data_IF_623270286988
#
_entry.id   IF_623270286988
#
_cell.length_a   1.000
_cell.length_b   1.000
_cell.length_c   1.000
_cell.angle_alpha   90.00
_cell.angle_beta   90.00
_cell.angle_gamma   90.00
#
_symmetry.space_group_name_H-M   'P 1'
#
loop_
_entity.id
_entity.type
_entity.pdbx_description
1 polymer ?
#
# COMPACT_ATOMS: atom_id res chain seq x y z
N UNK A 1 46.31 71.62 4.02
CA UNK A 1 45.18 71.69 5.25
C UNK A 1 45.32 70.71 6.10
N UNK A 2 46.20 70.84 7.37
CA UNK A 2 46.08 70.34 8.71
C UNK A 2 44.98 71.17 9.47
N UNK A 3 44.00 70.78 10.04
CA UNK A 3 43.60 70.68 11.29
C UNK A 3 42.35 70.28 12.03
N UNK A 4 42.56 69.58 12.75
CA UNK A 4 41.52 68.88 13.50
C UNK A 4 40.58 67.61 13.85
N UNK A 5 41.80 66.70 14.09
CA UNK A 5 41.79 65.63 14.82
C UNK A 5 41.86 66.38 16.17
N UNK A 6 41.74 65.85 17.27
CA UNK A 6 41.59 66.57 18.66
C UNK A 6 40.44 67.06 19.03
N UNK A 7 39.26 66.51 19.14
CA UNK A 7 38.50 66.56 20.65
C UNK A 7 38.16 65.32 20.53
N UNK A 8 39.46 64.55 21.62
CA UNK A 8 39.63 63.40 21.88
C UNK A 8 40.26 63.34 22.87
N UNK A 9 39.31 62.83 24.09
CA UNK A 9 40.24 63.10 25.22
C UNK A 9 40.43 64.29 26.08
N UNK A 10 39.84 64.50 27.11
CA UNK A 10 40.70 65.64 27.75
C UNK A 10 38.98 66.17 28.81
N UNK A 11 37.95 65.15 28.71
CA UNK A 11 37.24 65.56 29.98
C UNK A 11 36.94 63.98 30.30
N UNK A 12 38.60 63.44 30.50
CA UNK A 12 39.07 62.56 31.68
C UNK A 12 38.66 63.76 33.31
N UNK A 13 38.20 62.60 33.98
CA UNK A 13 38.69 62.92 35.29
C UNK A 13 38.20 64.06 35.92
N UNK A 14 37.70 64.09 36.58
CA UNK A 14 37.50 64.88 38.18
C UNK A 14 35.97 65.11 38.89
N UNK A 15 36.08 64.57 40.55
CA UNK A 15 35.07 64.68 41.22
C UNK A 15 33.92 62.86 41.13
N UNK A 16 34.61 62.21 41.97
CA UNK A 16 34.66 61.19 43.03
C UNK A 16 33.87 61.70 44.03
N UNK A 17 33.44 60.63 44.29
CA UNK A 17 33.06 60.20 45.84
C UNK A 17 31.36 59.93 45.69
N UNK A 18 30.69 58.98 45.68
CA UNK A 18 30.36 58.43 47.20
C UNK A 18 29.98 56.69 46.56
N UNK A 19 30.64 55.93 47.06
CA UNK A 19 30.34 54.96 48.25
C UNK A 19 29.37 53.92 47.72
N UNK A 20 29.53 52.26 48.37
CA UNK A 20 30.79 51.90 48.40
C UNK A 20 29.80 49.98 48.80
N UNK A 21 30.58 49.18 48.86
CA UNK A 21 30.68 47.89 49.62
C UNK A 21 30.03 46.77 48.97
N UNK A 22 30.31 45.86 48.26
CA UNK A 22 30.90 44.93 49.21
C UNK A 22 29.96 43.06 49.07
N UNK A 23 30.11 42.27 48.70
CA UNK A 23 31.07 41.36 48.92
C UNK A 23 31.05 40.13 47.80
N UNK A 24 32.28 39.55 47.98
CA UNK A 24 33.17 38.38 47.17
C UNK A 24 33.11 36.85 48.14
N UNK A 25 33.15 36.38 47.61
CA UNK A 25 33.95 34.63 47.89
C UNK A 25 33.19 33.59 47.17
N UNK A 26 34.10 33.04 46.71
CA UNK A 26 34.62 31.60 46.70
C UNK A 26 34.31 30.38 47.34
N UNK A 27 34.49 29.34 46.40
CA UNK A 27 35.12 28.70 45.52
C UNK A 27 34.91 27.04 45.73
N UNK A 28 35.11 26.32 44.33
CA UNK A 28 35.93 25.27 44.28
C UNK A 28 35.10 23.56 45.39
N UNK A 29 35.22 22.32 44.88
CA UNK A 29 35.77 21.74 43.69
C UNK A 29 34.83 20.56 44.24
N UNK A 30 35.13 19.82 42.52
CA UNK A 30 35.04 18.39 42.21
C UNK A 30 34.11 17.30 43.07
N UNK A 31 33.13 16.84 42.62
CA UNK A 31 33.22 15.28 42.28
C UNK A 31 32.54 13.95 41.12
N UNK A 32 33.84 14.07 40.42
CA UNK A 32 33.22 13.08 39.24
C UNK A 32 32.27 12.22 38.98
N UNK A 33 32.07 12.42 38.37
CA UNK A 33 30.80 11.13 38.10
C UNK A 33 29.63 11.55 36.65
N UNK A 34 30.54 11.20 35.51
CA UNK A 34 29.86 10.95 34.25
C UNK A 34 29.12 12.05 33.40
N UNK A 35 29.10 11.95 31.92
CA UNK A 35 28.89 13.04 31.04
C UNK A 35 27.66 12.22 30.78
N UNK A 36 26.91 13.05 30.53
CA UNK A 36 25.77 12.66 29.86
C UNK A 36 25.47 14.21 28.85
N UNK A 37 25.46 13.93 27.44
CA UNK A 37 25.32 14.64 26.68
C UNK A 37 23.93 15.36 26.72
N UNK A 38 23.85 16.73 27.63
CA UNK A 38 22.60 17.55 27.25
C UNK A 38 22.67 17.67 25.57
N UNK A 39 21.87 16.51 24.73
CA UNK A 39 21.50 17.27 23.66
C UNK A 39 20.71 18.00 23.49
N UNK A 40 20.40 19.17 23.09
CA UNK A 40 20.09 19.88 22.85
C UNK A 40 18.82 19.89 21.65
N UNK A 41 17.81 18.69 22.13
CA UNK A 41 16.71 18.46 21.69
C UNK A 41 15.74 19.81 21.45
N UNK A 42 15.50 20.89 20.93
CA UNK A 42 15.16 22.10 20.80
C UNK A 42 13.96 21.38 20.67
N UNK A 43 12.65 22.21 20.81
CA UNK A 43 11.23 22.32 21.25
C UNK A 43 10.53 21.97 19.72
N UNK A 44 11.22 21.88 18.81
CA UNK A 44 10.98 21.64 17.30
C UNK A 44 10.79 20.89 16.69
N UNK A 45 10.30 19.65 17.28
CA UNK A 45 9.82 18.19 16.95
C UNK A 45 8.34 17.75 17.36
N UNK A 46 7.50 19.10 17.79
CA UNK A 46 6.31 19.12 18.26
C UNK A 46 5.62 19.16 17.01
N UNK A 47 5.68 20.02 16.03
CA UNK A 47 4.63 20.15 14.60
C UNK A 47 4.78 18.91 13.94
N UNK A 48 4.81 17.83 14.18
CA UNK A 48 4.51 16.73 13.07
C UNK A 48 2.97 16.56 13.03
N UNK A 49 2.67 18.32 12.78
CA UNK A 49 0.56 18.20 12.57
C UNK A 49 -0.03 17.29 11.66
N UNK A 50 0.34 16.11 10.95
CA UNK A 50 -0.05 15.52 10.17
C UNK A 50 -0.78 13.79 10.52
N UNK A 51 -0.68 13.98 11.86
CA UNK A 51 -1.39 12.05 12.44
C UNK A 51 -3.15 12.16 11.83
N UNK A 52 -3.57 13.14 11.67
CA UNK A 52 -5.30 12.75 10.89
C UNK A 52 -4.82 13.04 9.31
N UNK A 53 -3.74 12.87 8.84
CA UNK A 53 -3.67 12.60 7.32
C UNK A 53 -3.14 11.08 6.70
N UNK A 54 -2.40 10.65 8.03
CA UNK A 54 -1.50 9.21 8.10
C UNK A 54 -3.41 8.05 7.89
N UNK A 55 -4.14 8.58 8.41
CA UNK A 55 -5.14 8.05 7.72
C UNK A 55 -6.13 8.29 6.26
N UNK A 56 -5.49 9.14 5.76
CA UNK A 56 -5.99 9.41 4.52
C UNK A 56 -5.35 9.13 3.30
N UNK A 57 -3.84 9.46 3.98
CA UNK A 57 -2.87 8.38 2.84
C UNK A 57 -3.02 6.49 2.92
N UNK A 58 -3.42 5.83 3.44
CA UNK A 58 -4.11 4.44 3.94
C UNK A 58 -5.29 4.37 3.80
N UNK A 59 -6.50 4.93 4.05
CA UNK A 59 -7.36 5.26 2.89
C UNK A 59 -7.65 5.13 1.32
N UNK A 60 -6.65 6.26 1.13
CA UNK A 60 -6.47 6.57 -0.55
C UNK A 60 -5.22 5.36 -1.36
N UNK A 61 -4.71 4.81 -0.39
CA UNK A 61 -4.08 3.59 -0.89
C UNK A 61 -4.81 2.05 -1.01
N UNK A 62 -5.89 2.21 0.12
CA UNK A 62 -7.14 0.73 0.09
C UNK A 62 -8.00 1.14 -1.06
N UNK A 63 -7.99 2.50 -1.48
CA UNK A 63 -9.12 2.90 -2.70
C UNK A 63 -8.41 2.42 -3.93
N UNK A 64 -7.10 2.71 -4.28
CA UNK A 64 -6.88 2.74 -5.00
C UNK A 64 -6.08 1.50 -5.45
N UNK A 65 -5.98 0.33 -3.89
CA UNK A 65 -5.71 -1.48 -4.69
C UNK A 65 -7.34 -1.78 -4.62
N UNK A 66 -8.36 -1.52 -4.35
CA UNK A 66 -10.12 -2.31 -4.57
C UNK A 66 -9.92 -1.50 -6.35
N UNK A 67 -9.65 -0.19 -6.44
CA UNK A 67 -9.66 -0.24 -8.17
C UNK A 67 -9.02 -1.57 -9.12
N UNK A 68 -7.64 -1.33 -8.18
CA UNK A 68 -6.90 -1.98 -9.36
C UNK A 68 -7.39 -3.69 -9.45
N UNK A 69 -8.03 -4.34 -7.88
CA UNK A 69 -8.51 -5.99 -7.73
C UNK A 69 -9.78 -5.58 -8.61
N UNK A 70 -10.89 -4.50 -8.57
CA UNK A 70 -12.05 -4.87 -9.21
C UNK A 70 -11.78 -4.90 -11.07
N UNK A 71 -10.54 -4.20 -11.44
CA UNK A 71 -9.99 -4.10 -12.88
C UNK A 71 -9.87 -4.98 -13.03
N UNK A 72 -8.72 -6.31 -11.98
CA UNK A 72 -8.09 -7.37 -12.37
C UNK A 72 -9.85 -8.35 -12.45
N UNK A 73 -10.69 -8.05 -11.91
CA UNK A 73 -11.72 -8.91 -12.12
C UNK A 73 -12.79 -8.92 -13.12
N UNK A 74 -12.36 -8.45 -14.38
CA UNK A 74 -12.72 -7.90 -15.50
C UNK A 74 -14.00 -6.85 -15.09
N UNK A 75 -13.77 -6.38 -13.86
CA UNK A 75 -14.87 -5.27 -13.74
C UNK A 75 -14.56 -4.20 -14.78
N UNK A 76 -15.35 -4.59 -16.15
CA UNK A 76 -15.65 -3.05 -16.61
C UNK A 76 -16.49 -2.60 -16.37
N UNK A 77 -17.46 -3.05 -15.57
CA UNK A 77 -18.57 -2.57 -15.12
C UNK A 77 -18.14 -1.44 -13.78
N UNK A 78 -17.37 -0.88 -13.50
CA UNK A 78 -16.97 0.33 -13.20
C UNK A 78 -17.30 0.91 -14.33
N UNK A 79 -18.44 1.48 -14.85
CA UNK A 79 -18.37 2.35 -16.64
C UNK A 79 -17.56 4.05 -15.85
N UNK A 80 -17.75 4.68 -16.89
CA UNK A 80 -16.73 5.95 -17.08
C UNK A 80 -17.05 6.49 -15.33
N UNK A 81 -17.98 6.78 -14.95
CA UNK A 81 -18.28 7.42 -13.68
C UNK A 81 -17.68 6.57 -11.98
N UNK A 82 -17.58 5.09 -12.56
CA UNK A 82 -16.51 4.61 -11.20
C UNK A 82 -15.02 4.51 -11.79
N UNK A 83 -14.54 4.61 -12.79
CA UNK A 83 -13.16 5.34 -12.92
C UNK A 83 -12.98 6.52 -12.44
N UNK A 84 -13.65 7.63 -12.75
CA UNK A 84 -14.06 8.89 -12.06
C UNK A 84 -13.69 9.04 -10.44
N UNK A 85 -14.65 8.04 -9.72
CA UNK A 85 -14.53 8.43 -8.29
C UNK A 85 -12.77 8.03 -7.64
N UNK A 86 -12.24 6.85 -8.21
CA UNK A 86 -10.88 6.59 -8.14
C UNK A 86 -9.65 7.28 -8.58
N UNK A 87 -9.89 8.37 -9.89
CA UNK A 87 -8.95 9.12 -10.23
C UNK A 87 -9.31 10.80 -9.46
N UNK A 88 -10.41 10.86 -8.81
CA UNK A 88 -10.85 12.07 -8.08
C UNK A 88 -9.80 11.70 -7.20
N UNK A 89 -10.46 10.88 -6.09
CA UNK A 89 -9.45 10.58 -5.16
C UNK A 89 -7.59 10.30 -5.51
N UNK A 90 -7.44 10.20 -6.79
CA UNK A 90 -5.47 10.05 -6.39
C UNK A 90 -5.58 11.66 -6.97
N UNK A 91 -6.27 12.18 -7.49
CA UNK A 91 -5.93 14.12 -7.61
C UNK A 91 -6.29 14.62 -6.40
N UNK A 92 -7.24 14.47 -5.34
CA UNK A 92 -7.29 14.90 -4.34
C UNK A 92 -6.32 14.50 -3.25
N UNK A 93 -4.95 13.83 -3.39
CA UNK A 93 -3.57 13.14 -2.90
C UNK A 93 -2.94 13.78 -3.37
N UNK A 94 -2.93 13.92 -4.70
CA UNK A 94 -2.11 14.54 -5.44
C UNK A 94 -1.73 16.25 -5.21
N UNK A 95 -3.29 17.02 -4.52
CA UNK A 95 -3.23 18.08 -4.48
C UNK A 95 -2.71 18.07 -2.52
N UNK A 96 -3.16 17.32 -2.14
CA UNK A 96 -2.89 17.22 -0.46
C UNK A 96 -1.40 16.85 -0.73
N UNK A 97 -0.78 16.06 -1.30
CA UNK A 97 0.89 16.34 -1.26
C UNK A 97 1.43 17.41 -1.65
N UNK A 98 1.33 18.11 -2.56
CA UNK A 98 2.12 19.50 -2.96
C UNK A 98 1.71 20.51 -1.79
N UNK A 99 0.55 20.34 -1.58
CA UNK A 99 0.60 21.58 -0.45
C UNK A 99 1.39 21.36 0.79
N UNK A 100 1.93 19.99 1.12
CA UNK A 100 3.13 19.51 1.86
C UNK A 100 4.21 19.83 1.63
N UNK A 101 4.35 19.86 0.49
CA UNK A 101 5.55 19.48 -0.57
C UNK A 101 5.95 21.32 -0.20
N UNK A 102 4.83 22.23 -0.05
CA UNK A 102 5.31 23.44 -0.46
C UNK A 102 5.08 24.45 0.95
N UNK A 103 4.34 23.63 2.30
CA UNK A 103 4.77 23.58 3.34
C UNK A 103 6.45 23.41 4.11
N UNK A 104 6.37 22.55 3.88
CA UNK A 104 7.69 21.82 4.19
C UNK A 104 9.14 22.55 3.36
N UNK A 105 8.98 23.17 2.52
CA UNK A 105 9.81 24.05 1.65
C UNK A 105 10.05 24.99 3.17
N UNK A 106 9.31 25.70 3.62
CA UNK A 106 9.21 26.69 4.58
C UNK A 106 9.67 26.24 6.07
N UNK A 107 9.94 24.72 6.69
CA UNK A 107 10.40 24.58 7.48
C UNK A 107 11.62 23.87 7.33
N UNK A 108 12.31 23.41 9.15
CA UNK A 108 12.97 22.95 9.16
C UNK A 108 13.17 20.93 8.78
N UNK A 109 12.57 20.79 8.04
CA UNK A 109 11.97 19.18 8.25
C UNK A 109 12.94 18.53 7.24
N UNK A 110 13.77 17.24 8.06
CA UNK A 110 15.08 16.80 7.38
C UNK A 110 14.79 16.40 6.02
N UNK A 111 15.63 16.90 5.81
CA UNK A 111 15.92 16.76 3.68
C UNK A 111 15.28 15.22 3.03
N UNK A 112 15.69 14.14 3.73
CA UNK A 112 15.07 13.07 3.76
C UNK A 112 13.64 12.67 3.59
N UNK A 113 13.20 13.32 4.69
CA UNK A 113 12.04 13.39 4.69
C UNK A 113 11.12 14.26 3.87
N UNK A 114 11.48 15.34 3.20
CA UNK A 114 11.04 15.73 2.23
C UNK A 114 10.90 15.19 0.64
N UNK A 115 12.15 14.63 0.55
CA UNK A 115 12.70 13.93 -0.33
C UNK A 115 11.79 12.64 -0.51
N UNK A 116 11.24 11.97 0.53
CA UNK A 116 10.42 10.57 0.47
C UNK A 116 9.46 11.12 0.46
N UNK A 117 8.85 12.49 0.20
CA UNK A 117 7.33 13.14 0.17
C UNK A 117 7.48 13.37 -1.52
N UNK A 118 8.29 13.90 -2.17
CA UNK A 118 8.44 13.88 -3.27
C UNK A 118 8.26 13.01 -4.16
N UNK A 119 9.27 11.95 -3.53
CA UNK A 119 8.99 10.57 -4.46
C UNK A 119 7.77 10.23 -4.33
N UNK A 120 6.53 10.22 -3.21
CA UNK A 120 5.81 9.64 -2.82
C UNK A 120 4.49 10.59 -3.91
N UNK A 121 4.62 11.64 -3.93
CA UNK A 121 3.82 12.75 -5.19
C UNK A 121 3.94 12.38 -6.38
N UNK A 122 5.47 11.63 -6.88
CA UNK A 122 5.49 11.73 -7.89
C UNK A 122 4.58 10.32 -8.19
N UNK A 123 4.60 9.22 -7.63
CA UNK A 123 4.26 8.00 -7.68
C UNK A 123 2.75 8.10 -7.72
N UNK A 124 2.26 8.77 -6.63
CA UNK A 124 0.46 9.10 -6.89
C UNK A 124 0.14 9.96 -8.91
N UNK A 125 1.48 11.01 -9.21
CA UNK A 125 0.98 11.66 -10.27
C UNK A 125 1.05 10.17 -11.53
N UNK A 126 2.80 8.99 -11.44
CA UNK A 126 2.54 8.40 -12.67
C UNK A 126 1.32 7.68 -12.22
N UNK A 127 0.60 7.29 -11.64
CA UNK A 127 -0.44 6.35 -11.16
C UNK A 127 -1.56 7.22 -11.94
N UNK A 128 -1.48 8.24 -11.39
CA UNK A 128 -2.97 9.42 -11.94
C UNK A 128 -2.46 9.29 -13.62
N UNK A 129 -1.59 9.73 -14.04
CA UNK A 129 -1.31 8.90 -15.82
C UNK A 129 -1.63 8.07 -16.34
N UNK A 130 -1.20 6.84 -15.22
CA UNK A 130 -2.19 5.51 -15.95
C UNK A 130 -3.52 5.47 -15.97
N UNK A 131 -4.28 6.10 -14.54
CA UNK A 131 -5.77 5.83 -14.22
C UNK A 131 -6.48 6.91 -15.72
N UNK A 132 -5.36 8.09 -15.83
CA UNK A 132 -6.07 8.44 -17.45
C UNK A 132 -5.73 8.37 -18.69
N UNK A 133 -5.11 7.06 -19.19
CA UNK A 133 -4.45 6.77 -20.37
C UNK A 133 -5.77 5.18 -20.01
N UNK A 134 -5.74 4.77 -19.39
CA UNK A 134 -7.08 3.70 -18.73
C UNK A 134 -8.31 4.17 -18.79
N UNK A 135 -9.07 5.45 -18.12
CA UNK A 135 -9.89 5.86 -18.29
C UNK A 135 -10.47 6.75 -19.44
N UNK A 136 -9.93 6.93 -20.49
CA UNK A 136 -9.65 7.16 -22.40
C UNK A 136 -9.88 6.13 -23.11
N UNK A 137 -9.40 5.21 -22.92
CA UNK A 137 -9.63 3.74 -23.39
C UNK A 137 -10.70 3.66 -23.15
N UNK A 138 -11.58 3.68 -22.04
CA UNK A 138 -12.90 3.32 -21.35
C UNK A 138 -13.81 3.81 -21.85
N UNK A 139 -13.64 5.01 -22.28
CA UNK A 139 -14.51 6.36 -23.53
C UNK A 139 -14.61 6.33 -25.06
N UNK A 140 -13.70 5.19 -25.51
CA UNK A 140 -13.63 5.44 -27.13
C UNK A 140 -13.11 4.09 -27.53
N UNK A 141 -12.04 2.94 -27.30
CA UNK A 141 -11.76 1.95 -28.04
C UNK A 141 -12.23 0.81 -27.63
N UNK A 142 -12.72 0.88 -25.90
CA UNK A 142 -12.70 -0.48 -24.93
C UNK A 142 -11.01 -0.46 -24.33
N UNK A 143 -11.17 -0.78 -23.69
CA UNK A 143 -10.44 -1.14 -22.58
C UNK A 143 -9.37 -2.58 -23.10
N UNK A 144 -8.07 -2.50 -22.94
CA UNK A 144 -7.26 -3.80 -24.06
C UNK A 144 -6.48 -4.47 -22.25
N UNK A 145 -6.21 -5.64 -22.61
CA UNK A 145 -5.09 -6.08 -21.09
C UNK A 145 -3.84 -5.19 -20.78
N UNK A 146 -3.58 -4.68 -21.57
CA UNK A 146 -2.07 -3.02 -21.61
C UNK A 146 -2.39 -2.27 -20.83
N UNK A 147 -4.31 -1.89 -21.49
CA UNK A 147 -4.43 -0.44 -20.17
C UNK A 147 -4.32 -1.05 -18.62
N UNK A 148 -4.70 -2.50 -18.94
CA UNK A 148 -5.08 -2.95 -17.39
C UNK A 148 -4.01 -3.23 -16.90
N UNK A 149 -2.85 -3.76 -17.41
CA UNK A 149 -1.46 -3.99 -16.84
C UNK A 149 -0.39 -2.92 -16.76
N UNK A 150 -1.03 -1.30 -17.60
CA UNK A 150 -0.54 -0.38 -16.95
C UNK A 150 -0.83 0.25 -15.31
N UNK A 151 -2.19 -0.05 -15.27
CA UNK A 151 -2.42 0.58 -13.55
C UNK A 151 -1.39 -0.76 -13.10
N UNK A 152 -1.48 -1.99 -12.66
CA UNK A 152 -0.88 -2.36 -12.11
C UNK A 152 0.48 -2.41 -12.21
N UNK A 153 1.71 -1.95 -13.26
CA UNK A 153 2.53 -1.74 -13.17
C UNK A 153 3.19 -0.40 -12.21
N UNK A 154 1.78 0.63 -12.37
CA UNK A 154 2.05 1.76 -11.63
C UNK A 154 1.77 1.79 -10.52
N UNK A 155 1.03 0.54 -9.74
CA UNK A 155 0.69 1.03 -8.35
C UNK A 155 1.84 0.28 -7.11
N UNK A 156 2.74 -0.24 -7.86
CA UNK A 156 4.15 -0.67 -6.81
C UNK A 156 5.18 0.27 -6.75
N UNK A 157 4.71 1.25 -7.32
CA UNK A 157 5.84 2.77 -6.94
C UNK A 157 4.96 3.66 -5.91
N UNK A 158 3.55 3.35 -5.74
CA UNK A 158 3.26 4.26 -4.63
C UNK A 158 3.65 3.31 -3.51
N UNK A 159 3.25 2.13 -3.46
CA UNK A 159 3.35 0.77 -2.37
C UNK A 159 5.00 1.50 -1.84
N UNK A 160 6.35 1.50 -2.62
CA UNK A 160 7.15 1.85 -2.17
C UNK A 160 7.51 2.96 -1.81
N UNK A 161 7.10 4.39 -2.20
CA UNK A 161 7.21 5.43 -1.63
C UNK A 161 6.42 5.61 -0.98
N UNK A 162 5.27 4.98 -1.00
CA UNK A 162 4.63 5.27 0.97
C UNK A 162 5.41 4.17 2.02
N UNK A 163 5.59 3.28 2.03
CA UNK A 163 6.60 2.79 2.62
C UNK A 163 7.81 3.62 3.29
N UNK A 164 8.68 4.45 2.18
CA UNK A 164 9.75 4.86 2.74
C UNK A 164 9.40 6.23 3.51
N UNK A 165 8.86 6.58 3.01
CA UNK A 165 7.46 8.14 3.44
C UNK A 165 7.18 7.56 5.27
N UNK A 166 6.63 6.59 5.08
CA UNK A 166 6.09 6.18 6.55
C UNK A 166 7.04 5.47 7.36
N UNK A 167 8.05 4.99 6.89
CA UNK A 167 9.01 5.05 7.78
C UNK A 167 9.91 5.86 8.72
N UNK A 168 10.04 7.10 7.28
CA UNK A 168 10.35 8.12 8.36
C UNK A 168 9.79 9.14 9.20
N UNK A 169 8.41 8.90 8.89
CA UNK A 169 7.37 9.71 9.67
C UNK A 169 7.47 8.88 10.66
N UNK A 170 7.61 7.38 11.10
CA UNK A 170 7.37 6.98 12.51
C UNK A 170 8.87 7.21 13.50
N UNK A 171 9.92 7.51 12.39
CA UNK A 171 11.48 7.52 13.09
C UNK A 171 11.00 8.56 13.70
N UNK A 172 10.74 10.13 13.24
CA UNK A 172 10.69 11.18 13.61
C UNK A 172 9.09 11.83 14.79
N UNK A 173 8.55 10.92 15.23
CA UNK A 173 7.04 10.79 16.34
C UNK A 173 8.08 10.31 17.57
N UNK A 174 8.61 9.43 16.57
CA UNK A 174 9.19 8.51 18.39
C UNK A 174 8.54 7.23 18.46
N UNK A 175 7.56 6.69 17.47
CA UNK A 175 6.50 5.78 17.56
C UNK A 175 7.10 4.50 17.68
N UNK A 176 7.39 4.34 18.82
CA UNK A 176 7.66 2.84 18.57
C UNK A 176 6.38 1.71 18.86
N UNK A 177 6.59 0.69 18.16
CA UNK A 177 5.79 -0.77 18.11
C UNK A 177 4.52 -0.10 16.70
N UNK A 178 3.85 -1.07 16.37
CA UNK A 178 2.85 -1.19 15.58
C UNK A 178 1.72 -0.04 15.74
N UNK A 179 1.81 0.42 14.63
CA UNK A 179 1.21 1.84 14.57
C UNK A 179 -0.74 1.01 14.12
N UNK A 180 -0.98 0.98 15.39
CA UNK A 180 -2.29 0.02 15.49
C UNK A 180 -3.76 0.09 14.59
N UNK A 181 -3.59 1.31 13.83
CA UNK A 181 -4.17 1.64 12.95
C UNK A 181 -4.38 1.92 11.32
N UNK A 182 -2.95 1.50 11.04
CA UNK A 182 -2.64 2.22 9.80
C UNK A 182 -1.45 1.85 8.85
N UNK A 183 -1.44 0.47 8.60
CA UNK A 183 -0.85 -0.50 7.47
C UNK A 183 -0.55 0.44 5.95
N UNK A 184 0.49 0.64 5.49
CA UNK A 184 0.83 1.30 4.17
C UNK A 184 2.33 0.63 4.07
N UNK A 185 2.36 0.60 2.71
CA UNK A 185 3.20 -0.21 1.82
C UNK A 185 3.00 -1.63 2.13
N UNK A 186 3.95 -1.89 1.71
CA UNK A 186 4.29 -3.50 1.85
C UNK A 186 3.46 -4.58 2.08
N UNK A 187 3.08 -4.20 3.61
CA UNK A 187 2.19 -4.78 4.84
C UNK A 187 0.33 -4.56 4.47
N UNK A 188 0.40 -3.66 3.38
CA UNK A 188 -0.80 -3.46 3.02
C UNK A 188 -0.69 -4.37 2.18
N UNK A 189 0.26 -4.22 0.85
CA UNK A 189 0.44 -5.20 -0.03
C UNK A 189 -0.13 -6.69 0.43
N UNK A 190 0.43 -7.21 0.85
CA UNK A 190 0.64 -8.69 1.83
C UNK A 190 -0.86 -9.24 2.47
N UNK A 191 -1.58 -7.80 2.88
CA UNK A 191 -2.78 -8.25 3.50
C UNK A 191 -3.70 -8.24 2.36
N UNK A 192 -3.69 -7.05 1.61
CA UNK A 192 -5.01 -7.43 0.70
C UNK A 192 -4.65 -9.05 -0.20
N UNK A 193 -3.25 -9.31 -0.12
CA UNK A 193 -3.11 -10.53 -1.18
C UNK A 193 -3.53 -11.50 -0.68
N UNK A 194 -3.52 -11.55 0.57
CA UNK A 194 -3.80 -12.53 2.12
C UNK A 194 -5.55 -13.29 1.34
N UNK A 195 -6.80 -11.38 2.02
CA UNK A 195 -7.94 -11.44 2.17
C UNK A 195 -8.53 -11.85 0.65
N UNK A 196 -7.94 -11.43 -0.38
CA UNK A 196 -8.12 -11.21 -1.82
C UNK A 196 -8.22 -12.62 -2.34
N UNK A 197 -7.06 -13.51 -2.23
CA UNK A 197 -6.83 -14.77 -2.90
C UNK A 197 -7.88 -15.68 -2.16
N UNK A 198 -7.67 -15.60 -0.56
CA UNK A 198 -8.87 -15.84 0.03
C UNK A 198 -10.09 -15.98 -0.09
N UNK A 199 -10.63 -15.21 -0.97
CA UNK A 199 -12.17 -14.71 -0.57
C UNK A 199 -12.64 -15.20 -1.85
N UNK A 200 -11.51 -15.56 -3.46
CA UNK A 200 -11.67 -15.85 -4.65
C UNK A 200 -11.70 -17.93 -4.63
N UNK A 201 -10.87 -18.01 -3.85
CA UNK A 201 -10.85 -19.58 -3.68
C UNK A 201 -11.14 -20.38 -3.20
N UNK A 202 -11.84 -19.70 -1.71
CA UNK A 202 -12.92 -20.37 -1.08
C UNK A 202 -14.84 -20.09 -1.61
N UNK A 203 -14.67 -18.66 -2.62
CA UNK A 203 -15.68 -18.86 -3.44
C UNK A 203 -15.81 -20.30 -4.43
N UNK A 204 -14.71 -20.29 -5.39
CA UNK A 204 -14.80 -21.46 -5.91
C UNK A 204 -14.60 -22.74 -5.60
N UNK A 205 -13.97 -22.84 -4.26
CA UNK A 205 -14.20 -24.25 -3.21
C UNK A 205 -15.69 -24.46 -3.28
N UNK A 206 -16.29 -23.28 -2.54
CA UNK A 206 -17.88 -23.57 -2.57
C UNK A 206 -18.63 -23.71 -3.54
N UNK A 207 -18.32 -23.10 -4.64
CA UNK A 207 -19.33 -23.34 -6.05
C UNK A 207 -19.39 -24.71 -6.51
N UNK A 208 -17.95 -25.47 -6.41
CA UNK A 208 -17.40 -26.55 -7.25
C UNK A 208 -18.33 -27.62 -5.97
N UNK A 209 -17.86 -27.97 -4.56
CA UNK A 209 -18.48 -28.71 -3.37
C UNK A 209 -19.70 -28.20 -3.47
N UNK A 210 -20.44 -27.19 -2.71
CA UNK A 210 -21.43 -27.26 -2.78
C UNK A 210 -22.83 -27.05 -3.72
N UNK A 211 -22.47 -26.82 -5.07
CA UNK A 211 -22.97 -26.60 -6.19
C UNK A 211 -22.56 -27.57 -7.16
N UNK A 212 -21.50 -28.06 -7.91
CA UNK A 212 -21.36 -28.40 -9.17
C UNK A 212 -21.47 -29.93 -8.71
N UNK A 213 -20.57 -30.38 -8.26
CA UNK A 213 -20.24 -31.98 -7.64
C UNK A 213 -21.57 -32.82 -7.27
N UNK A 214 -22.46 -31.94 -6.25
CA UNK A 214 -23.62 -32.58 -5.96
C UNK A 214 -24.62 -33.02 -6.82
N UNK A 215 -25.02 -32.33 -7.96
CA UNK A 215 -25.67 -31.92 -9.33
C UNK A 215 -24.80 -33.61 -10.02
N UNK A 216 -23.74 -33.39 -10.24
CA UNK A 216 -23.15 -34.32 -11.25
C UNK A 216 -23.02 -35.75 -10.34
N UNK A 217 -23.21 -36.05 -8.94
CA UNK A 217 -23.13 -37.22 -8.44
C UNK A 217 -24.19 -38.02 -8.65
N UNK A 218 -25.53 -36.74 -8.41
CA UNK A 218 -26.97 -37.01 -8.63
C UNK A 218 -27.61 -37.00 -10.13
N UNK A 219 -26.41 -37.54 -11.18
CA UNK A 219 -26.72 -37.08 -12.56
C UNK A 219 -27.53 -36.28 -13.17
N UNK A 220 -27.67 -35.51 -12.11
CA UNK A 220 -28.49 -34.26 -12.70
C UNK A 220 -27.75 -33.08 -13.91
N UNK A 221 -28.24 -33.33 -14.95
CA UNK A 221 -27.51 -32.77 -16.13
C UNK A 221 -27.69 -31.77 -16.13
N UNK A 222 -28.79 -31.11 -16.62
CA UNK A 222 -29.36 -29.52 -16.31
C UNK A 222 -28.91 -28.95 -15.72
N UNK A 223 -29.03 -29.10 -14.13
CA UNK A 223 -27.95 -28.74 -13.25
C UNK A 223 -26.89 -28.51 -13.35
N UNK A 224 -25.92 -29.36 -13.73
CA UNK A 224 -24.90 -29.69 -13.53
C UNK A 224 -24.04 -28.35 -14.65
N UNK A 225 -24.56 -28.80 -15.76
CA UNK A 225 -24.31 -27.87 -17.14
C UNK A 225 -25.06 -26.42 -16.64
N UNK A 226 -25.61 -26.11 -15.80
CA UNK A 226 -25.64 -24.50 -15.39
C UNK A 226 -24.52 -23.91 -14.26
N UNK A 227 -24.44 -25.20 -13.36
CA UNK A 227 -22.68 -25.02 -12.47
C UNK A 227 -21.53 -24.97 -13.19
N UNK A 228 -21.49 -25.28 -14.03
CA UNK A 228 -20.33 -25.88 -14.85
C UNK A 228 -19.79 -23.83 -16.03
N UNK A 229 -21.05 -23.64 -16.73
CA UNK A 229 -21.56 -22.10 -17.48
C UNK A 229 -21.46 -21.48 -15.94
N UNK A 230 -21.35 -21.21 -15.11
CA UNK A 230 -21.40 -20.46 -13.86
C UNK A 230 -20.00 -20.25 -13.59
N UNK A 231 -19.26 -21.78 -13.60
CA UNK A 231 -17.64 -21.76 -13.05
C UNK A 231 -17.07 -21.37 -14.47
N UNK A 232 -17.15 -21.53 -15.66
CA UNK A 232 -16.64 -21.03 -16.95
C UNK A 232 -16.69 -19.48 -16.87
N UNK A 233 -17.65 -19.11 -16.54
CA UNK A 233 -17.47 -17.31 -16.44
C UNK A 233 -16.82 -16.84 -15.20
N UNK A 234 -16.98 -17.44 -14.13
CA UNK A 234 -16.21 -17.22 -12.69
C UNK A 234 -14.43 -17.07 -13.12
N UNK A 235 -14.38 -18.52 -13.10
CA UNK A 235 -12.66 -18.66 -13.21
C UNK A 235 -11.66 -17.89 -14.11
N UNK A 236 -11.49 -17.69 -15.35
CA UNK A 236 -11.30 -16.47 -16.19
C UNK A 236 -10.83 -15.62 -15.40
N UNK A 237 -11.73 -14.51 -14.41
CA UNK A 237 -11.07 -13.31 -13.20
C UNK A 237 -10.15 -13.91 -12.28
N UNK A 238 -10.92 -15.27 -11.64
CA UNK A 238 -9.42 -15.67 -10.34
C UNK A 238 -8.52 -15.67 -11.36
N UNK A 239 -8.06 -16.62 -12.28
CA UNK A 239 -7.25 -16.73 -13.09
C UNK A 239 -6.48 -15.75 -13.46
N UNK A 240 -7.51 -14.99 -13.98
CA UNK A 240 -6.41 -13.32 -14.40
C UNK A 240 -6.05 -12.79 -13.38
N UNK A 241 -7.03 -12.46 -11.80
CA UNK A 241 -6.30 -11.68 -10.94
C UNK A 241 -5.11 -12.58 -10.57
N UNK A 242 -4.60 -13.85 -10.52
CA UNK A 242 -4.00 -14.63 -9.79
C UNK A 242 -2.53 -14.43 -10.78
N UNK A 243 -3.01 -14.47 -12.33
CA UNK A 243 -1.82 -13.85 -12.83
C UNK A 243 -0.99 -12.88 -12.96
N UNK A 244 -1.40 -11.49 -12.62
CA UNK A 244 -1.38 -10.10 -12.30
C UNK A 244 -1.11 -9.54 -10.94
N UNK A 245 -1.17 -10.15 -10.29
CA UNK A 245 -1.34 -9.57 -8.52
C UNK A 245 0.17 -9.53 -8.38
N UNK A 246 0.82 -9.15 -7.98
CA UNK A 246 2.15 -9.19 -7.20
C UNK A 246 1.80 -9.87 -5.72
N UNK A 247 2.52 -11.02 -6.20
CA UNK A 247 2.50 -11.72 -4.97
C UNK A 247 3.71 -11.50 -4.06
N UNK A 248 3.60 -12.04 -2.44
CA UNK A 248 4.85 -12.01 -1.41
C UNK A 248 5.47 -12.96 -1.91
N UNK A 249 6.54 -12.88 -1.65
CA UNK A 249 8.00 -14.00 -1.66
C UNK A 249 7.58 -15.56 -0.74
N UNK A 250 7.11 -15.15 -0.29
CA UNK A 250 7.15 -16.28 1.00
C UNK A 250 5.91 -16.77 0.51
N UNK A 251 4.99 -16.45 -0.22
CA UNK A 251 3.84 -17.40 -1.21
C UNK A 251 3.92 -18.03 -3.06
N UNK A 252 5.18 -17.42 -3.23
CA UNK A 252 5.32 -17.61 -4.78
C UNK A 252 5.05 -19.20 -4.68
N UNK A 253 5.67 -20.28 -4.37
CA UNK A 253 5.56 -21.06 -4.98
C UNK A 253 4.27 -21.87 -4.21
N UNK A 254 3.29 -21.72 -3.28
CA UNK A 254 2.27 -22.13 -3.43
C UNK A 254 1.48 -21.68 -4.31
N UNK A 255 1.50 -20.13 -4.67
CA UNK A 255 0.64 -19.67 -5.17
C UNK A 255 0.68 -20.36 -7.05
N UNK A 256 1.88 -20.25 -7.38
CA UNK A 256 1.94 -20.97 -8.45
C UNK A 256 1.27 -22.88 -8.64
N UNK A 257 1.07 -23.24 -7.54
CA UNK A 257 0.65 -24.56 -7.31
C UNK A 257 -0.73 -24.25 -7.42
N UNK A 258 -1.51 -23.02 -6.73
CA UNK A 258 -2.93 -22.93 -6.86
C UNK A 258 -3.36 -22.51 -8.24
N UNK A 259 -2.66 -21.83 -8.59
CA UNK A 259 -2.94 -21.29 -10.33
C UNK A 259 -3.10 -21.85 -11.34
N UNK A 260 -2.17 -23.09 -11.42
CA UNK A 260 -2.21 -24.15 -11.97
C UNK A 260 -3.12 -25.31 -11.78
N UNK A 261 -3.45 -25.55 -10.54
CA UNK A 261 -4.94 -26.14 -10.32
C UNK A 261 -6.08 -25.43 -10.54
N UNK A 262 -6.25 -24.33 -10.79
CA UNK A 262 -7.53 -23.47 -10.95
C UNK A 262 -7.39 -24.20 -12.71
N UNK A 263 -6.32 -22.97 -13.37
CA UNK A 263 -6.49 -23.42 -14.74
C UNK A 263 -6.50 -24.61 -15.48
N UNK A 264 -6.14 -26.14 -14.78
CA UNK A 264 -6.26 -27.67 -14.98
C UNK A 264 -7.70 -27.66 -14.40
N UNK A 265 -8.46 -27.12 -13.45
CA UNK A 265 -9.79 -27.40 -13.58
C UNK A 265 -10.56 -26.34 -14.19
N UNK A 266 -10.41 -25.15 -15.13
CA UNK A 266 -11.12 -24.43 -15.64
C UNK A 266 -11.12 -25.25 -17.17
N UNK A 267 -10.11 -25.42 -17.85
CA UNK A 267 -9.65 -26.31 -18.91
C UNK A 267 -10.34 -27.50 -19.32
N UNK A 268 -10.14 -28.22 -17.93
CA UNK A 268 -11.14 -29.39 -17.62
C UNK A 268 -12.74 -29.43 -18.19
N UNK A 269 -13.39 -28.26 -17.26
CA UNK A 269 -14.88 -27.64 -17.37
C UNK A 269 -15.22 -26.99 -18.23
N UNK A 270 -14.50 -26.70 -19.04
CA UNK A 270 -14.62 -25.91 -20.73
C UNK A 270 -14.63 -26.66 -21.41
N UNK A 271 -14.00 -27.69 -21.84
CA UNK A 271 -13.49 -28.97 -22.49
C UNK A 271 -14.92 -30.13 -22.37
N UNK A 272 -14.98 -30.17 -21.24
CA UNK A 272 -16.31 -30.41 -20.70
C UNK A 272 -17.86 -30.26 -21.10
N UNK A 273 -17.83 -29.34 -21.06
CA UNK A 273 -19.35 -27.83 -20.77
C UNK A 273 -20.20 -29.07 -22.22
N UNK A 274 -21.28 -29.38 -21.42
CA UNK A 274 -22.15 -30.27 -22.06
C UNK A 274 -21.66 -31.84 -22.50
N UNK A 275 -20.44 -32.25 -21.99
CA UNK A 275 -20.44 -33.92 -22.16
C UNK A 275 -21.57 -34.62 -21.47
N UNK A 276 -21.88 -35.82 -21.50
CA UNK A 276 -22.74 -36.97 -20.82
C UNK A 276 -21.87 -37.24 -20.14
N UNK A 277 -22.65 -36.85 -18.61
CA UNK A 277 -21.94 -37.20 -16.86
C UNK A 277 -22.01 -38.46 -17.00
N UNK A 278 -20.63 -39.57 -17.27
CA UNK A 278 -20.59 -40.45 -16.92
C UNK A 278 -19.36 -40.85 -15.76
N UNK A 279 -19.21 -41.88 -15.11
CA UNK A 279 -17.92 -42.23 -14.19
C UNK A 279 -17.00 -41.50 -14.55
N UNK A 280 -16.06 -41.48 -15.42
CA UNK A 280 -14.95 -41.46 -15.80
C UNK A 280 -15.00 -39.64 -15.95
N UNK A 281 -15.43 -38.96 -16.41
CA UNK A 281 -16.29 -37.52 -16.02
C UNK A 281 -16.29 -37.16 -14.42
N UNK A 282 -17.45 -37.95 -13.98
CA UNK A 282 -17.51 -37.71 -12.46
C UNK A 282 -15.74 -37.86 -11.52
N UNK A 283 -15.14 -38.50 -12.18
CA UNK A 283 -13.65 -39.19 -11.25
C UNK A 283 -12.70 -37.89 -11.57
N UNK A 284 -12.75 -37.42 -12.83
CA UNK A 284 -11.73 -36.18 -13.37
C UNK A 284 -12.27 -34.99 -12.76
N UNK A 285 -13.66 -34.96 -12.48
CA UNK A 285 -14.27 -33.93 -12.02
C UNK A 285 -13.43 -33.73 -10.56
N UNK A 286 -13.66 -34.69 -9.52
CA UNK A 286 -13.53 -34.58 -8.12
C UNK A 286 -12.00 -34.73 -8.27
N UNK A 287 -10.96 -35.21 -8.70
CA UNK A 287 -9.63 -35.40 -8.90
C UNK A 287 -9.19 -33.61 -8.82
N UNK A 288 -9.73 -33.15 -10.29
CA UNK A 288 -9.56 -31.63 -10.22
C UNK A 288 -10.24 -30.55 -8.95
N UNK A 289 -10.86 -31.06 -8.49
CA UNK A 289 -11.02 -30.44 -7.40
C UNK A 289 -10.67 -30.62 -5.94
N UNK A 290 -10.12 -31.89 -5.72
CA UNK A 290 -9.63 -32.29 -4.65
C UNK A 290 -7.92 -31.65 -5.07
N UNK A 291 -7.12 -31.42 -6.10
CA UNK A 291 -5.70 -30.32 -6.93
C UNK A 291 -6.03 -29.10 -5.92
N UNK A 292 -7.20 -28.43 -6.63
CA UNK A 292 -7.40 -27.15 -6.16
C UNK A 292 -7.69 -27.47 -4.22
N UNK A 293 -8.45 -28.56 -3.38
CA UNK A 293 -8.01 -28.28 -2.44
C UNK A 293 -6.84 -28.49 -1.60
N UNK A 294 -5.90 -29.37 -2.54
CA UNK A 294 -4.54 -29.79 -2.19
C UNK A 294 -4.00 -28.50 -1.96
N UNK A 295 -4.02 -27.58 -3.18
CA UNK A 295 -2.88 -26.56 -3.52
C UNK A 295 -3.22 -25.25 -2.42
N UNK A 296 -4.54 -25.06 -2.37
CA UNK A 296 -5.10 -24.11 -1.02
C UNK A 296 -4.92 -24.46 0.39
N UNK A 297 -4.91 -26.13 0.34
CA UNK A 297 -4.08 -26.24 1.92
C UNK A 297 -2.68 -25.67 2.29
N UNK A 298 -1.92 -25.92 0.83
CA UNK A 298 -0.61 -25.70 0.74
C UNK A 298 -0.38 -23.83 0.65
N UNK A 299 -1.15 -23.27 0.46
CA UNK A 299 -1.43 -22.19 0.59
C UNK A 299 -1.44 -21.42 1.90
N UNK A 300 -2.91 -21.70 2.55
CA UNK A 300 -3.12 -21.47 3.98
C UNK A 300 -1.97 -21.83 4.91
N UNK A 301 -0.96 -23.18 4.93
CA UNK A 301 0.20 -23.23 5.56
C UNK A 301 0.72 -22.20 5.68
N UNK A 302 1.69 -21.48 4.48
CA UNK A 302 2.05 -20.66 4.02
C UNK A 302 1.87 -19.17 5.04
N UNK A 303 0.82 -18.98 5.08
CA UNK A 303 -0.36 -17.74 5.96
C UNK A 303 0.04 -18.26 7.35
N UNK A 304 -0.39 -19.36 7.47
CA UNK A 304 -0.19 -19.63 9.19
C UNK A 304 1.19 -19.74 9.62
N UNK A 305 2.39 -19.57 8.75
CA UNK A 305 3.46 -19.65 9.56
C UNK A 305 3.88 -18.10 8.98
N UNK A 306 3.56 -17.27 8.09
CA UNK A 306 3.70 -15.86 7.91
C UNK A 306 3.37 -15.11 8.83
N UNK A 307 2.77 -15.46 10.26
CA UNK A 307 2.22 -14.51 11.20
C UNK A 307 2.92 -14.45 12.00
N UNK A 308 4.24 -14.15 12.21
CA UNK A 308 5.24 -14.53 13.40
C UNK A 308 6.20 -13.51 12.68
#
# INVERSE_FOLDING_TARGET
MLKKGIIALLLMGIGFLCTSCITVQQKQTIGDGVKLFETGYDNKMRDFTYDHKVDDFATTNTDIKNFILLQSEGAFMLGPAGVDYYKTSVANMILTLQRFTDEMEQTSVPKQYKQAHEDLLQAYQNFFDAVTVYQKALNKDGITTSNIEGLFSAYPQITLASEKWYTLYKKGKAIQGPSKYIVIGNLQDRWFYINSTQSRIEETLGMIKSNLLPRVEKKDNNSADKMQHNLVHHLPSVIFYMKIIQVPESFSTAHQHLLSACENFYNFIKDTQYQQNNEEYQEKLKGCYEDIEKAWKEWKLVEGEDQF
#
